data_IF_368106869316
#
_entry.id   IF_368106869316
#
_cell.length_a   1.000
_cell.length_b   1.000
_cell.length_c   1.000
_cell.angle_alpha   90.00
_cell.angle_beta   90.00
_cell.angle_gamma   90.00
#
_symmetry.space_group_name_H-M   'P 1'
#
loop_
_entity.id
_entity.type
_entity.pdbx_description
1 polymer ?
#
# COMPACT_ATOMS: atom_id res chain seq x y z
N UNK A 1 -19.94 35.29 6.59
CA UNK A 1 -19.57 34.25 6.61
C UNK A 1 -19.48 33.62 6.29
N UNK A 2 -19.26 33.87 6.11
CA UNK A 2 -19.32 33.34 5.52
C UNK A 2 -18.44 32.72 5.45
N UNK A 3 -18.64 32.27 5.82
CA UNK A 3 -18.35 31.53 5.54
C UNK A 3 -18.79 30.56 5.07
N UNK A 4 -19.11 30.98 5.55
CA UNK A 4 -19.49 30.39 5.68
C UNK A 4 -20.14 30.34 4.51
N UNK A 5 -19.64 30.98 4.54
CA UNK A 5 -20.44 30.92 3.89
C UNK A 5 -19.91 30.02 3.06
N UNK A 6 -20.13 28.62 2.63
CA UNK A 6 -19.95 27.93 2.15
C UNK A 6 -18.69 27.49 2.01
N UNK A 7 -18.02 26.94 3.56
CA UNK A 7 -16.68 27.31 3.85
C UNK A 7 -16.57 25.51 3.26
N UNK A 8 -15.70 25.23 2.30
CA UNK A 8 -15.47 24.07 2.05
C UNK A 8 -14.77 23.35 3.54
N UNK A 9 -15.18 21.98 3.92
CA UNK A 9 -15.16 21.43 4.60
C UNK A 9 -13.29 21.14 4.71
N UNK A 10 -12.54 21.29 6.02
CA UNK A 10 -11.01 21.46 6.12
C UNK A 10 -10.46 20.05 5.49
N UNK A 11 -11.33 18.62 5.21
CA UNK A 11 -10.63 17.62 4.75
C UNK A 11 -10.75 17.87 3.14
N UNK A 12 -11.31 18.54 2.54
CA UNK A 12 -11.97 19.30 1.18
C UNK A 12 -10.39 19.76 1.22
N UNK A 13 -10.00 21.13 1.52
CA UNK A 13 -8.76 21.96 1.55
C UNK A 13 -7.76 21.34 1.49
N UNK A 14 -7.42 20.00 2.56
CA UNK A 14 -6.31 19.37 2.81
C UNK A 14 -5.97 18.65 1.56
N UNK A 15 -6.87 17.46 0.88
CA UNK A 15 -7.69 16.83 0.03
C UNK A 15 -6.49 17.83 -1.67
N UNK A 16 -6.55 19.34 -1.57
CA UNK A 16 -6.85 19.95 -2.80
C UNK A 16 -5.15 20.55 -2.40
N UNK A 17 -4.68 20.59 -1.05
CA UNK A 17 -3.05 20.97 -0.90
C UNK A 17 -2.54 19.61 -1.50
N UNK A 18 -2.62 18.30 -1.02
CA UNK A 18 -2.18 17.37 -1.34
C UNK A 18 -2.10 16.98 -3.12
N UNK A 19 -3.31 17.03 -3.49
CA UNK A 19 -3.36 17.26 -4.93
C UNK A 19 -2.37 17.58 -5.62
N UNK A 20 -1.93 19.51 -5.09
CA UNK A 20 -1.31 20.25 -5.88
C UNK A 20 -0.05 19.43 -5.78
N UNK A 21 0.50 19.13 -4.88
CA UNK A 21 2.12 18.97 -3.80
C UNK A 21 2.24 17.26 -4.74
N UNK A 22 1.32 16.73 -5.38
CA UNK A 22 1.31 15.47 -5.85
C UNK A 22 1.85 14.76 -4.90
N UNK A 23 1.13 14.80 -3.87
CA UNK A 23 1.50 13.71 -2.21
C UNK A 23 0.66 12.75 -2.34
N UNK A 24 -0.59 12.43 -2.67
CA UNK A 24 -1.49 11.52 -2.98
C UNK A 24 -1.00 10.01 -3.42
N UNK A 25 0.01 9.97 -4.20
CA UNK A 25 0.20 8.60 -4.84
C UNK A 25 1.40 8.34 -3.52
N UNK A 26 1.88 9.18 -3.05
CA UNK A 26 2.86 8.70 -1.75
C UNK A 26 2.12 8.06 -0.66
N UNK A 27 1.34 9.28 -0.44
CA UNK A 27 -0.25 8.12 0.53
C UNK A 27 -0.53 6.72 0.14
N UNK A 28 -0.73 6.55 -1.35
CA UNK A 28 -1.48 5.60 -1.10
C UNK A 28 -0.78 4.49 -1.29
N UNK A 29 0.93 5.11 -1.51
CA UNK A 29 1.43 3.59 -1.62
C UNK A 29 1.76 3.56 -0.03
N UNK A 30 2.22 4.57 0.95
CA UNK A 30 2.23 4.18 2.13
C UNK A 30 1.13 3.18 2.68
N UNK A 31 -0.32 3.33 2.13
CA UNK A 31 -1.39 2.68 3.13
C UNK A 31 -1.29 1.51 2.00
N UNK A 32 -0.51 0.83 1.13
CA UNK A 32 -0.57 -0.38 -0.04
C UNK A 32 0.52 -1.15 1.73
N UNK A 33 1.51 -0.44 1.39
CA UNK A 33 2.67 -0.84 2.32
C UNK A 33 2.59 -1.19 3.77
N UNK A 34 1.71 -0.28 4.20
CA UNK A 34 0.89 -0.70 5.38
C UNK A 34 -0.07 -1.81 6.01
N UNK A 35 -0.89 -1.86 4.52
CA UNK A 35 -2.20 -2.75 4.69
C UNK A 35 -1.08 -4.38 4.25
N UNK A 36 -0.21 -4.36 3.64
CA UNK A 36 0.65 -5.16 3.73
C UNK A 36 1.29 -5.90 4.90
N UNK A 37 1.88 -5.49 5.45
CA UNK A 37 2.50 -5.84 7.04
C UNK A 37 1.06 -6.41 7.74
N UNK A 38 -0.29 -5.74 7.90
CA UNK A 38 -1.38 -6.06 8.30
C UNK A 38 -1.67 -7.26 7.90
N UNK A 39 -1.69 -8.16 6.65
CA UNK A 39 -1.77 -9.10 6.00
C UNK A 39 -0.98 -10.26 5.97
N UNK A 40 -0.05 -9.58 5.83
CA UNK A 40 1.03 -10.56 6.31
C UNK A 40 1.27 -11.45 7.22
N UNK A 41 1.21 -10.52 8.70
CA UNK A 41 1.40 -11.43 9.84
C UNK A 41 2.69 -11.48 10.16
N UNK A 42 2.38 -12.10 11.76
CA UNK A 42 3.95 -11.99 12.40
C UNK A 42 5.31 -12.53 11.61
N UNK A 43 4.65 -14.01 11.18
CA UNK A 43 6.07 -14.38 10.63
C UNK A 43 6.93 -13.65 9.44
N UNK A 44 5.73 -13.76 8.64
CA UNK A 44 5.89 -13.11 7.20
C UNK A 44 6.82 -11.78 7.55
N UNK A 45 6.10 -10.84 8.30
CA UNK A 45 7.28 -9.40 8.38
C UNK A 45 8.42 -9.55 9.62
N UNK A 46 8.42 -11.28 10.59
CA UNK A 46 9.44 -11.45 11.29
C UNK A 46 10.69 -11.34 9.75
N UNK A 47 10.83 -11.69 8.64
CA UNK A 47 11.51 -12.26 7.63
C UNK A 47 11.69 -11.50 6.56
N UNK A 48 11.01 -10.19 6.56
CA UNK A 48 10.66 -9.33 5.85
C UNK A 48 11.52 -7.93 6.11
N UNK A 49 12.71 -7.59 4.98
CA UNK A 49 13.52 -6.47 5.31
C UNK A 49 13.40 -5.46 4.70
N UNK A 50 12.50 -5.22 3.87
CA UNK A 50 12.00 -3.65 3.36
C UNK A 50 10.87 -3.95 2.34
N UNK A 51 9.66 -3.28 2.47
CA UNK A 51 8.11 -3.11 1.72
C UNK A 51 8.78 -1.46 0.76
N UNK A 52 8.21 -1.72 -0.40
CA UNK A 52 7.95 -0.69 -1.47
C UNK A 52 7.14 -0.66 -2.19
N UNK A 53 6.94 0.60 -2.93
CA UNK A 53 5.47 0.46 -3.86
C UNK A 53 6.79 0.83 -4.90
N UNK A 54 6.72 0.82 -6.45
CA UNK A 54 6.98 1.26 -7.73
C UNK A 54 6.07 1.10 -8.58
N UNK A 55 5.55 2.27 -9.23
CA UNK A 55 4.30 2.06 -9.87
C UNK A 55 3.13 1.18 -9.17
N UNK A 56 2.79 0.06 -10.22
CA UNK A 56 1.89 -0.90 -9.44
C UNK A 56 2.27 -2.18 -9.13
N UNK A 57 3.27 -2.28 -8.96
CA UNK A 57 4.18 -3.10 -8.41
C UNK A 57 4.66 -2.91 -6.58
N UNK A 58 4.44 -3.81 -6.09
CA UNK A 58 4.61 -4.09 -4.72
C UNK A 58 5.90 -5.30 -4.62
N UNK A 59 7.20 -4.54 -3.79
CA UNK A 59 8.46 -5.27 -3.65
C UNK A 59 8.45 -5.30 -2.60
N UNK A 60 8.77 -6.61 -2.30
CA UNK A 60 8.83 -7.18 -0.65
C UNK A 60 10.19 -8.01 -0.74
N UNK A 61 11.22 -7.59 0.12
CA UNK A 61 12.45 -8.16 0.55
C UNK A 61 12.27 -9.05 1.54
N UNK A 62 12.77 -10.31 1.30
CA UNK A 62 12.49 -11.68 2.14
C UNK A 62 14.30 -11.94 2.39
N UNK A 63 14.15 -12.01 3.80
CA UNK A 63 15.28 -12.67 4.27
C UNK A 63 15.76 -13.90 4.43
N UNK A 64 14.37 -14.73 3.99
CA UNK A 64 14.70 -16.31 4.63
C UNK A 64 13.83 -16.89 2.37
N UNK A 65 15.23 -17.62 2.03
CA UNK A 65 14.93 -18.22 0.92
C UNK A 65 13.66 -19.03 1.08
N UNK A 66 13.65 -20.14 1.39
CA UNK A 66 12.12 -20.83 1.74
C UNK A 66 10.99 -19.83 1.97
N UNK A 67 10.75 -19.18 2.60
CA UNK A 67 9.57 -18.40 3.00
C UNK A 67 8.92 -17.32 1.12
N UNK A 68 10.80 -17.07 0.95
CA UNK A 68 10.76 -16.34 -0.69
C UNK A 68 9.82 -17.14 -1.44
N UNK A 69 10.24 -19.22 -1.64
CA UNK A 69 9.73 -19.40 -2.58
C UNK A 69 8.49 -19.64 -2.13
N UNK A 70 7.84 -19.67 -0.73
CA UNK A 70 6.33 -19.99 -0.72
C UNK A 70 5.77 -18.79 -0.91
N UNK A 71 6.18 -17.74 -1.01
CA UNK A 71 5.09 -16.22 -0.97
C UNK A 71 5.13 -15.99 -2.35
N UNK A 72 6.36 -16.62 -3.29
CA UNK A 72 6.10 -16.48 -4.72
C UNK A 72 5.24 -17.18 -5.53
N UNK A 73 4.90 -18.56 -4.77
CA UNK A 73 4.24 -19.50 -5.54
C UNK A 73 2.73 -18.74 -5.16
N UNK A 74 2.76 -18.18 -4.51
CA UNK A 74 1.66 -17.87 -3.97
C UNK A 74 1.18 -16.21 -3.90
N UNK A 75 1.79 -15.40 -4.79
CA UNK A 75 1.87 -14.65 -5.29
C UNK A 75 0.57 -13.73 -5.50
N UNK A 76 -0.41 -14.60 -6.42
CA UNK A 76 -1.71 -14.29 -7.01
C UNK A 76 -2.61 -14.20 -6.12
N UNK A 77 -2.38 -14.97 -4.77
CA UNK A 77 -3.47 -15.23 -3.97
C UNK A 77 -3.21 -13.85 -2.89
N UNK A 78 -1.79 -13.99 -2.71
CA UNK A 78 -1.38 -12.33 -1.89
C UNK A 78 -1.93 -10.98 -2.48
N UNK A 79 -1.83 -10.97 -3.79
CA UNK A 79 -1.94 -10.00 -4.25
C UNK A 79 -3.57 -9.71 -4.10
N UNK A 80 -4.70 -11.02 -4.49
CA UNK A 80 -5.97 -10.60 -4.14
C UNK A 80 -6.27 -10.09 -2.82
N UNK A 81 -5.91 -11.06 -2.07
CA UNK A 81 -5.88 -10.63 -0.43
C UNK A 81 -5.54 -8.77 -0.24
N UNK A 82 -4.74 -8.22 -0.52
CA UNK A 82 -4.21 -7.44 -0.81
C UNK A 82 -5.24 -6.03 -1.17
N UNK A 83 -5.28 -6.65 -2.23
CA UNK A 83 -6.55 -5.44 -3.46
C UNK A 83 -7.75 -5.55 -2.65
N UNK A 84 -8.19 -6.61 -1.83
CA UNK A 84 -9.33 -6.93 -1.09
C UNK A 84 -9.53 -6.20 -0.14
N UNK A 85 -8.31 -6.00 0.76
CA UNK A 85 -8.16 -5.10 2.28
C UNK A 85 -8.32 -3.69 1.62
N UNK A 86 -7.80 -3.22 0.33
CA UNK A 86 -7.37 -1.82 0.09
C UNK A 86 -8.69 -1.31 -0.52
N UNK A 87 -9.78 -2.14 -0.64
CA UNK A 87 -11.25 -1.71 -1.42
C UNK A 87 -10.79 -1.85 -2.55
N UNK A 88 -10.14 -1.19 -3.43
CA UNK A 88 -9.53 -1.09 -4.83
C UNK A 88 -8.49 -2.06 -5.25
N UNK A 89 -7.78 -2.07 -6.46
CA UNK A 89 -7.12 -2.46 -7.06
C UNK A 89 -5.54 -2.06 -7.63
N UNK A 90 -4.92 -1.43 -7.13
CA UNK A 90 -3.24 -0.82 -7.25
C UNK A 90 -2.79 -1.52 -7.50
N UNK A 91 -2.66 -2.80 -6.80
CA UNK A 91 -1.24 -3.47 -6.82
C UNK A 91 -2.07 -4.91 -8.19
N UNK A 92 -1.00 -4.53 -9.20
CA UNK A 92 -0.84 -5.25 -10.30
C UNK A 92 0.11 -6.67 -9.90
N UNK A 93 0.94 -6.67 -9.06
CA UNK A 93 2.05 -7.27 -9.13
C UNK A 93 2.83 -7.41 -7.69
N UNK A 94 2.96 -8.64 -7.32
CA UNK A 94 3.84 -8.55 -5.81
C UNK A 94 5.06 -9.07 -6.00
N UNK A 95 6.00 -8.70 -6.30
CA UNK A 95 7.58 -9.44 -6.34
C UNK A 95 8.32 -9.40 -5.07
N UNK A 96 8.55 -10.80 -4.91
CA UNK A 96 9.31 -11.44 -3.49
C UNK A 96 10.56 -11.80 -3.95
N UNK A 97 11.66 -10.91 -3.05
CA UNK A 97 13.21 -10.51 -3.50
C UNK A 97 13.81 -10.81 -2.72
#
# INVERSE_FOLDING_TARGET
MAAQDSPQPLGDVLKEVIDQLGLQEKIDEARVVETWATIAGKDINGVTESVWMKGSTLYVKITSAAWRQELHMNRRQWRQRLNGALDTDPVDEIVFR
#
